data_IF_501516886499
#
_entry.id   IF_501516886499
#
_cell.length_a   1.000
_cell.length_b   1.000
_cell.length_c   1.000
_cell.angle_alpha   90.00
_cell.angle_beta   90.00
_cell.angle_gamma   90.00
#
_symmetry.space_group_name_H-M   'P 1'
#
loop_
_entity.id
_entity.type
_entity.pdbx_description
1 polymer ?
#
# COMPACT_ATOMS: atom_id res chain seq x y z
N UNK A 1 -4.50 8.73 7.67
CA UNK A 1 -5.57 7.37 7.57
C UNK A 1 -4.89 6.94 7.41
N UNK A 2 -4.92 5.33 8.17
CA UNK A 2 -4.37 4.39 8.10
C UNK A 2 -5.42 2.95 8.58
N UNK A 3 -5.03 2.07 7.53
CA UNK A 3 -6.19 0.93 7.18
C UNK A 3 -5.10 -0.21 7.13
N UNK A 4 -5.13 -1.09 7.89
CA UNK A 4 -4.58 -2.44 8.52
C UNK A 4 -4.90 -3.66 7.46
N UNK A 5 -4.51 -4.59 6.65
CA UNK A 5 -4.52 -5.42 5.73
C UNK A 5 -5.28 -6.46 6.09
N UNK A 6 -5.13 -6.53 7.36
CA UNK A 6 -5.90 -7.84 7.78
C UNK A 6 -6.32 -8.00 9.48
N UNK A 7 -6.84 -8.79 10.01
CA UNK A 7 -7.71 -8.85 10.97
C UNK A 7 -6.73 -9.40 12.46
N UNK A 8 -5.90 -8.26 12.97
CA UNK A 8 -5.35 -9.00 14.81
C UNK A 8 -3.80 -9.02 13.93
N UNK A 9 -2.67 -8.30 15.01
CA UNK A 9 -1.12 -8.43 14.80
C UNK A 9 -0.37 -7.64 14.79
N UNK A 10 1.00 -7.94 14.42
CA UNK A 10 2.06 -7.51 13.47
C UNK A 10 1.26 -7.84 12.10
N UNK A 11 0.70 -6.48 11.81
CA UNK A 11 0.11 -6.47 10.37
C UNK A 11 0.40 -5.50 9.69
N UNK A 12 0.48 -6.15 7.96
CA UNK A 12 0.87 -4.48 7.03
C UNK A 12 -0.50 -3.64 6.89
N UNK A 13 0.14 -2.26 6.93
CA UNK A 13 -0.87 -1.30 6.64
C UNK A 13 -0.76 -0.54 5.39
N UNK A 14 -1.84 0.05 4.99
CA UNK A 14 -1.61 0.95 4.68
C UNK A 14 -1.93 2.56 4.98
N UNK A 15 -0.90 3.17 5.35
CA UNK A 15 -1.01 4.59 5.58
C UNK A 15 -0.77 5.81 4.65
N UNK A 16 -1.83 6.91 4.70
CA UNK A 16 -1.54 8.12 4.25
C UNK A 16 -0.31 9.46 5.31
N UNK A 17 0.40 9.23 4.34
CA UNK A 17 1.13 10.61 5.25
C UNK A 17 1.72 11.83 4.47
N UNK A 18 0.76 12.79 4.91
CA UNK A 18 1.17 13.75 3.41
C UNK A 18 0.63 13.17 2.46
N UNK A 19 1.62 13.68 1.33
CA UNK A 19 1.23 13.61 0.22
C UNK A 19 2.23 11.61 -0.42
N UNK A 20 1.98 10.85 0.57
CA UNK A 20 2.78 10.08 0.76
C UNK A 20 2.21 8.93 0.88
N UNK A 21 2.31 7.56 0.56
CA UNK A 21 1.62 5.95 0.89
C UNK A 21 2.62 5.45 1.46
N UNK A 22 2.11 5.04 2.55
CA UNK A 22 3.09 4.14 3.26
C UNK A 22 2.41 2.50 3.60
N UNK A 23 2.47 1.45 2.53
CA UNK A 23 2.26 -0.33 2.34
C UNK A 23 3.54 -0.95 2.92
N UNK A 24 3.08 -1.64 4.15
CA UNK A 24 3.33 -2.78 4.56
C UNK A 24 3.86 -2.39 6.10
N UNK A 25 5.00 -3.95 6.68
CA UNK A 25 4.99 -3.65 8.07
C UNK A 25 6.26 -3.69 8.42
N UNK A 26 6.23 -3.04 9.54
CA UNK A 26 8.10 -2.69 10.13
C UNK A 26 9.56 -2.71 9.39
N UNK A 27 10.21 -3.25 9.16
CA UNK A 27 11.15 -2.68 8.34
C UNK A 27 10.72 -3.45 6.58
N UNK A 28 9.75 -3.96 6.35
CA UNK A 28 8.83 -4.24 5.13
C UNK A 28 8.10 -3.46 4.39
N UNK A 29 8.05 -2.08 4.77
CA UNK A 29 7.71 -0.79 4.57
C UNK A 29 8.23 -0.15 3.92
N UNK A 30 7.40 0.55 2.35
CA UNK A 30 7.91 0.98 1.43
C UNK A 30 7.25 2.27 1.29
N UNK A 31 7.66 3.09 0.60
CA UNK A 31 7.05 4.79 0.80
C UNK A 31 7.11 5.28 -0.63
N UNK A 32 5.75 5.26 -0.98
CA UNK A 32 4.93 5.77 -2.05
C UNK A 32 4.79 6.90 -2.67
N UNK A 33 5.54 8.04 -3.34
CA UNK A 33 4.64 9.17 -3.65
C UNK A 33 3.45 8.77 -4.30
N UNK A 34 2.67 9.95 -4.55
CA UNK A 34 1.23 10.10 -5.27
C UNK A 34 1.49 9.55 -6.54
N UNK A 35 2.44 9.70 -7.62
CA UNK A 35 1.93 9.32 -8.63
C UNK A 35 2.47 7.81 -8.65
N UNK A 36 3.56 7.49 -7.89
CA UNK A 36 3.86 5.66 -7.76
C UNK A 36 2.49 4.92 -7.23
N UNK A 37 2.11 5.31 -6.09
CA UNK A 37 0.86 4.94 -5.75
C UNK A 37 -0.57 4.61 -7.08
N UNK A 38 -0.90 6.01 -7.35
CA UNK A 38 -1.43 5.42 -8.46
C UNK A 38 -1.39 4.61 -9.93
N UNK A 39 0.23 4.57 -9.93
CA UNK A 39 0.68 3.53 -11.11
C UNK A 39 0.39 2.34 -10.55
N UNK A 40 0.34 2.34 -9.25
CA UNK A 40 0.04 0.40 -8.57
C UNK A 40 -1.17 0.45 -8.77
N UNK A 41 -2.40 1.28 -8.06
CA UNK A 41 -3.30 1.37 -8.56
C UNK A 41 -4.10 1.26 -9.88
N UNK A 42 -3.71 1.55 -10.50
CA UNK A 42 -4.16 1.36 -11.85
C UNK A 42 -3.45 0.29 -12.85
N UNK A 43 -1.98 -0.41 -11.51
CA UNK A 43 -1.90 -1.15 -12.48
C UNK A 43 -2.56 -2.72 -11.99
N UNK A 44 -3.04 -2.52 -10.72
CA UNK A 44 -4.48 -3.37 -10.11
C UNK A 44 -5.83 -3.33 -10.92
N UNK A 45 -6.17 -2.67 -11.36
CA UNK A 45 -6.97 -2.22 -11.99
C UNK A 45 -7.18 -2.76 -13.03
N UNK A 46 -6.13 -2.59 -14.06
CA UNK A 46 -5.59 -3.20 -15.73
C UNK A 46 -5.65 -4.64 -15.86
N UNK A 47 -5.69 -5.16 -14.30
CA UNK A 47 -5.32 -6.71 -14.11
C UNK A 47 -4.00 -6.95 -14.59
N UNK A 48 -2.73 -6.43 -14.85
CA UNK A 48 -1.55 -6.58 -14.77
C UNK A 48 -1.55 -7.12 -13.64
N UNK A 49 -1.28 -6.52 -12.11
CA UNK A 49 -1.31 -7.23 -10.31
C UNK A 49 -2.42 -7.89 -10.38
N UNK A 50 -2.65 -9.43 -10.70
CA UNK A 50 -3.66 -10.12 -10.34
C UNK A 50 -2.87 -10.94 -9.20
N UNK A 51 -4.00 -11.11 -8.15
CA UNK A 51 -3.87 -12.24 -7.30
C UNK A 51 -3.02 -13.68 -7.64
N UNK A 52 -2.31 -14.24 -7.60
CA UNK A 52 -1.81 -15.55 -7.46
C UNK A 52 -2.31 -16.73 -7.02
#
# INVERSE_FOLDING_TARGET
MKVYICNKGCCPAVETAGDDVLIGEGANTVRLKKNEWNMLVEKIRSGELNPI
#
